data_IF_148027977894
#
_entry.id   IF_148027977894
#
_cell.length_a   1.000
_cell.length_b   1.000
_cell.length_c   1.000
_cell.angle_alpha   90.00
_cell.angle_beta   90.00
_cell.angle_gamma   90.00
#
_symmetry.space_group_name_H-M   'P 1'
#
loop_
_entity.id
_entity.type
_entity.pdbx_description
1 polymer ?
#
# COMPACT_ATOMS: atom_id res chain seq x y z
N UNK A 1 13.16 -11.96 -8.42
CA UNK A 1 12.91 -11.26 -7.00
C UNK A 1 11.08 -11.15 -7.62
N UNK A 2 10.45 -11.02 -6.32
CA UNK A 2 9.08 -11.59 -6.00
C UNK A 2 8.05 -10.17 -6.55
N UNK A 3 7.09 -10.54 -7.24
CA UNK A 3 6.66 -8.95 -7.40
C UNK A 3 5.11 -9.32 -6.58
N UNK A 4 4.45 -8.13 -6.35
CA UNK A 4 3.43 -8.22 -6.67
C UNK A 4 1.87 -7.25 -7.27
N UNK A 5 1.49 -8.05 -7.85
CA UNK A 5 0.04 -7.58 -8.55
C UNK A 5 -1.10 -7.89 -8.69
N UNK A 6 -1.88 -7.39 -8.09
CA UNK A 6 -3.04 -7.70 -8.01
C UNK A 6 -3.82 -7.94 -9.43
N UNK A 7 -3.79 -6.19 -10.35
CA UNK A 7 -4.37 -5.99 -11.59
C UNK A 7 -5.92 -6.03 -11.83
N UNK A 8 -6.48 -6.97 -11.26
CA UNK A 8 -7.97 -7.13 -11.18
C UNK A 8 -8.62 -8.04 -9.65
N UNK A 9 -8.60 -7.02 -9.15
CA UNK A 9 -9.06 -6.63 -7.55
C UNK A 9 -10.65 -5.57 -7.93
N UNK A 10 -11.85 -6.21 -8.58
CA UNK A 10 -12.53 -5.40 -8.55
C UNK A 10 -13.68 -5.62 -7.49
N UNK A 11 -13.92 -6.88 -6.87
CA UNK A 11 -14.75 -7.04 -5.75
C UNK A 11 -13.94 -6.90 -4.29
N UNK A 12 -12.44 -6.82 -4.22
CA UNK A 12 -11.57 -6.88 -3.02
C UNK A 12 -12.21 -5.24 -2.53
N UNK A 13 -12.59 -5.09 -1.04
CA UNK A 13 -12.60 -4.21 -0.22
C UNK A 13 -11.60 -4.66 0.65
N UNK A 14 -11.25 -5.49 1.12
CA UNK A 14 -10.10 -5.11 2.11
C UNK A 14 -8.84 -6.38 1.82
N UNK A 15 -7.65 -5.85 1.55
CA UNK A 15 -6.75 -6.82 1.55
C UNK A 15 -5.44 -6.70 2.10
N UNK A 16 -5.17 -7.80 2.72
CA UNK A 16 -3.75 -7.88 3.81
C UNK A 16 -2.95 -8.84 3.40
N UNK A 17 -1.57 -8.54 3.53
CA UNK A 17 -0.90 -9.86 3.08
C UNK A 17 0.78 -9.43 4.52
N UNK A 18 1.11 -10.48 5.15
CA UNK A 18 2.18 -10.25 6.02
C UNK A 18 2.74 -11.34 5.97
N UNK A 19 3.84 -10.97 6.43
CA UNK A 19 5.25 -11.83 5.85
C UNK A 19 5.78 -12.47 4.42
N UNK A 20 5.41 -11.79 3.87
CA UNK A 20 5.64 -12.20 2.51
C UNK A 20 6.87 -11.57 1.92
N UNK A 21 7.55 -12.33 0.71
CA UNK A 21 8.57 -11.96 0.19
C UNK A 21 8.63 -11.43 -0.91
N UNK A 22 8.01 -10.20 -0.71
CA UNK A 22 7.60 -9.20 -2.14
C UNK A 22 8.66 -8.52 -1.84
N UNK A 23 9.41 -8.54 -3.09
CA UNK A 23 10.70 -7.45 -3.54
C UNK A 23 10.09 -6.18 -4.50
N UNK A 24 9.01 -6.27 -4.86
CA UNK A 24 8.59 -5.39 -6.24
C UNK A 24 7.13 -4.89 -6.04
N UNK A 25 6.55 -3.72 -6.15
CA UNK A 25 5.22 -3.02 -6.27
C UNK A 25 5.46 -2.60 -7.73
N UNK A 26 4.63 -3.14 -9.03
CA UNK A 26 5.04 -2.77 -10.43
C UNK A 26 4.00 -1.77 -10.67
N UNK A 27 4.33 -0.91 -11.96
CA UNK A 27 3.36 0.13 -12.51
C UNK A 27 1.94 -0.50 -12.05
N UNK A 28 0.44 -0.04 -12.24
CA UNK A 28 -0.20 -0.58 -12.02
C UNK A 28 -0.85 -1.64 -11.68
N UNK A 29 -0.19 -1.89 -10.00
CA UNK A 29 -0.67 -3.36 -9.41
C UNK A 29 -2.13 -3.47 -9.05
N UNK A 30 -2.37 -2.48 -8.65
CA UNK A 30 -3.52 -2.26 -7.95
C UNK A 30 -4.76 -1.24 -9.45
N UNK A 31 -4.29 -1.40 -10.65
CA UNK A 31 -5.15 -0.31 -11.04
C UNK A 31 -6.94 -0.50 -11.65
N UNK A 32 -7.42 -1.71 -11.34
CA UNK A 32 -8.68 -2.24 -10.90
C UNK A 32 -9.00 -2.41 -9.60
N UNK A 33 -8.29 -2.16 -8.29
CA UNK A 33 -8.78 -2.23 -7.18
C UNK A 33 -9.78 -1.52 -6.73
N UNK A 34 -10.74 -0.36 -7.61
CA UNK A 34 -11.05 0.71 -7.58
C UNK A 34 -12.40 0.66 -5.40
N UNK A 35 -12.44 -0.98 -5.77
CA UNK A 35 -13.64 -0.86 -4.47
C UNK A 35 -12.62 -1.38 -3.24
N UNK A 36 -11.44 -1.38 -3.34
CA UNK A 36 -10.68 -1.47 -2.23
C UNK A 36 -10.43 0.02 -1.05
N UNK A 37 -11.01 -0.50 0.12
CA UNK A 37 -11.28 0.85 1.10
C UNK A 37 -10.49 0.48 2.47
N UNK A 38 -9.70 -0.83 2.35
CA UNK A 38 -8.74 -1.20 3.58
C UNK A 38 -7.26 -2.16 2.52
N UNK A 39 -6.10 -1.99 2.50
CA UNK A 39 -4.59 -2.32 2.13
C UNK A 39 -3.82 -2.65 3.44
N UNK A 40 -3.96 -3.79 4.04
CA UNK A 40 -2.84 -4.11 5.16
C UNK A 40 -1.32 -4.59 4.75
N UNK A 41 -0.11 -3.95 4.35
CA UNK A 41 0.81 -4.93 3.83
C UNK A 41 2.32 -4.89 4.71
N UNK A 42 2.87 -5.97 4.85
CA UNK A 42 4.30 -5.78 5.07
C UNK A 42 5.14 -5.42 4.07
N UNK A 43 5.64 -4.45 4.49
CA UNK A 43 6.87 -3.39 3.46
C UNK A 43 8.01 -4.09 3.99
N UNK A 44 8.67 -4.79 4.98
CA UNK A 44 10.09 -4.89 5.23
C UNK A 44 10.44 -5.69 4.15
N UNK A 45 10.29 -5.81 3.54
CA UNK A 45 11.15 -6.91 2.08
C UNK A 45 10.89 -6.14 0.74
N UNK A 46 10.55 -4.70 0.85
CA UNK A 46 10.33 -4.35 -0.53
C UNK A 46 11.14 -3.06 -0.73
N UNK A 47 11.68 -3.62 -1.82
CA UNK A 47 12.90 -2.92 -2.39
C UNK A 47 12.47 -1.86 -3.43
N UNK A 48 11.59 -2.17 -3.99
CA UNK A 48 11.05 -0.83 -5.41
C UNK A 48 9.58 -0.78 -5.50
N UNK A 49 9.19 0.27 -5.57
CA UNK A 49 7.72 0.75 -5.97
C UNK A 49 8.25 1.87 -7.53
N UNK A 50 7.11 1.92 -7.95
CA UNK A 50 6.99 3.01 -9.46
C UNK A 50 5.87 4.01 -8.81
N UNK A 51 6.21 4.96 -10.28
CA UNK A 51 5.45 5.98 -9.80
C UNK A 51 3.30 5.73 -9.98
N UNK A 52 3.08 4.45 -10.57
CA UNK A 52 1.77 4.08 -11.08
C UNK A 52 0.90 2.85 -9.81
N UNK A 53 2.40 2.39 -9.08
CA UNK A 53 1.94 1.48 -8.55
C UNK A 53 0.62 1.29 -7.63
N UNK A 54 0.09 2.46 -6.95
CA UNK A 54 -0.73 2.46 -5.92
C UNK A 54 -1.97 3.02 -7.22
N UNK A 55 -2.08 3.41 -8.27
CA UNK A 55 -3.17 3.79 -9.34
C UNK A 55 -3.92 3.07 -9.09
N UNK A 56 -5.30 3.24 -8.94
CA UNK A 56 -6.21 2.33 -8.67
C UNK A 56 -7.10 2.65 -7.41
N UNK A 57 -6.69 3.01 -6.08
CA UNK A 57 -6.87 2.77 -4.70
C UNK A 57 -7.68 4.21 -4.23
N UNK A 58 -9.09 4.49 -5.65
CA UNK A 58 -9.94 5.68 -5.61
C UNK A 58 -10.22 5.71 -4.29
N UNK A 59 -10.89 4.38 -3.61
CA UNK A 59 -11.30 4.54 -2.83
C UNK A 59 -10.89 4.24 -1.49
N UNK A 60 -9.66 3.93 -1.53
CA UNK A 60 -9.02 3.60 -0.55
C UNK A 60 -9.33 4.68 1.20
N UNK A 61 -9.47 3.94 2.21
CA UNK A 61 -9.58 5.43 3.02
C UNK A 61 -8.67 4.52 4.44
N UNK A 62 -8.25 3.42 4.28
CA UNK A 62 -7.12 2.52 5.56
C UNK A 62 -6.07 2.22 4.79
N UNK A 63 -4.80 2.28 4.64
CA UNK A 63 -3.44 2.31 4.30
C UNK A 63 -2.54 1.80 5.77
N UNK A 64 -2.60 0.68 6.16
CA UNK A 64 -0.96 0.25 7.14
C UNK A 64 -0.24 -0.31 6.41
N UNK A 65 1.15 0.16 6.75
CA UNK A 65 2.40 -0.02 6.88
C UNK A 65 3.31 -0.79 7.85
N UNK A 66 4.19 -2.53 7.96
CA UNK A 66 3.69 -2.88 9.05
C UNK A 66 5.64 -2.63 9.71
N UNK A 67 6.59 -2.78 8.99
CA UNK A 67 7.69 -2.81 9.04
C UNK A 67 8.73 -2.18 7.77
N UNK A 68 8.16 -1.07 7.58
CA UNK A 68 9.10 -0.21 7.09
C UNK A 68 10.27 0.17 7.44
N UNK A 69 11.03 -1.15 6.39
CA UNK A 69 12.76 -0.78 5.97
C UNK A 69 12.70 0.19 5.27
N UNK A 70 12.20 1.23 4.08
CA UNK A 70 12.83 2.00 3.23
C UNK A 70 11.43 2.63 2.64
N UNK A 71 10.90 4.06 3.89
CA UNK A 71 9.48 4.62 3.51
C UNK A 71 9.85 5.19 2.30
N UNK A 72 10.58 5.65 1.44
CA UNK A 72 11.09 6.66 0.74
C UNK A 72 10.40 6.30 -0.80
N UNK A 73 10.93 4.57 -1.25
CA UNK A 73 10.61 3.86 -2.02
C UNK A 73 8.89 4.38 -2.27
N UNK A 74 7.79 4.29 -1.17
CA UNK A 74 6.83 4.42 -1.50
C UNK A 74 5.62 6.08 -2.37
N UNK A 75 5.58 6.28 -3.11
CA UNK A 75 5.98 7.20 -4.72
C UNK A 75 4.30 7.97 -4.27
N UNK A 76 4.38 9.06 -4.55
CA UNK A 76 3.40 10.32 -3.92
C UNK A 76 1.93 9.82 -4.81
N UNK A 77 1.87 8.57 -5.36
CA UNK A 77 0.52 8.18 -5.85
C UNK A 77 -0.47 7.70 -5.36
N UNK A 78 0.35 7.17 -3.89
CA UNK A 78 -0.47 7.04 -3.29
C UNK A 78 -1.36 7.74 -2.47
N UNK A 79 -0.81 9.56 -2.24
CA UNK A 79 -1.48 10.16 -2.01
C UNK A 79 -2.71 11.11 -2.86
N UNK A 80 -2.73 10.38 -4.06
CA UNK A 80 -3.94 10.96 -5.21
C UNK A 80 -5.38 10.36 -4.75
N UNK A 81 -5.21 9.34 -3.40
CA UNK A 81 -6.15 9.01 -3.27
C UNK A 81 -6.62 9.62 -2.07
N UNK A 82 -8.31 10.45 -2.13
CA UNK A 82 -8.80 11.56 -1.74
C UNK A 82 -8.80 11.59 -0.58
N UNK A 83 -9.40 10.40 0.19
CA UNK A 83 -9.95 9.84 1.28
C UNK A 83 -8.79 9.02 1.89
N UNK A 84 -7.91 9.04 1.56
CA UNK A 84 -6.90 8.28 2.15
C UNK A 84 -6.48 8.09 3.81
N UNK A 85 -6.55 7.87 4.98
CA UNK A 85 -6.02 7.67 6.22
C UNK A 85 -4.84 6.74 6.30
N UNK A 86 -3.46 7.36 6.37
CA UNK A 86 -2.33 6.59 6.46
C UNK A 86 -1.83 6.39 7.55
N UNK A 87 -1.90 5.14 8.12
CA UNK A 87 -1.37 4.34 9.37
C UNK A 87 0.15 3.54 9.24
N UNK A 88 1.04 4.96 9.69
CA UNK A 88 1.93 3.83 9.45
C UNK A 88 2.48 3.61 10.99
N UNK A 89 2.60 2.10 11.21
CA UNK A 89 3.61 1.37 12.67
C UNK A 89 4.68 1.21 11.71
N UNK A 90 5.61 1.45 13.23
CA UNK A 90 7.15 0.98 13.24
C UNK A 90 6.78 0.04 14.08
N UNK A 91 8.02 -0.94 14.36
CA UNK A 91 7.71 -1.94 15.01
C UNK A 91 8.20 -1.33 16.82
N UNK A 92 7.53 -0.08 17.00
CA UNK A 92 7.66 0.53 18.40
C UNK A 92 6.28 1.52 18.06
N UNK A 93 4.98 1.05 18.50
CA UNK A 93 4.21 2.18 19.02
C UNK A 93 3.20 3.28 17.90
N UNK A 94 2.32 2.80 17.07
CA UNK A 94 1.30 3.63 16.91
C UNK A 94 1.01 4.99 16.40
N UNK A 95 1.35 5.73 15.19
CA UNK A 95 1.15 7.39 14.97
C UNK A 95 0.02 6.72 13.97
N UNK A 96 -1.34 7.38 15.32
CA UNK A 96 -2.56 8.17 14.21
C UNK A 96 -2.24 8.74 13.19
N UNK A 97 -2.93 8.58 12.67
CA UNK A 97 -3.35 9.65 11.08
C UNK A 97 -4.07 10.97 11.55
N UNK A 98 -3.22 11.48 12.52
CA UNK A 98 -3.67 13.30 12.82
C UNK A 98 -3.00 14.20 12.95
N UNK A 99 -1.64 14.12 13.06
CA UNK A 99 -0.62 15.22 12.78
C UNK A 99 0.01 15.15 11.56
N UNK A 100 -0.51 15.90 10.71
CA UNK A 100 0.31 16.44 9.75
C UNK A 100 -0.22 18.15 9.50
#
# INVERSE_FOLDING_TARGET
MKTLNLGNCAKIKEFEIYKNEIKEIPNNAFINCKNMTKLVMDTGDIEKTYEDSFKGLQNLESLTFIAQKNLEIFNNSLFDSPNIKIFKFSNSGSIEAGAL
#
